data_IF_762653263457
#
_entry.id   IF_762653263457
#
_cell.length_a   1.000
_cell.length_b   1.000
_cell.length_c   1.000
_cell.angle_alpha   90.00
_cell.angle_beta   90.00
_cell.angle_gamma   90.00
#
_symmetry.space_group_name_H-M   'P 1'
#
loop_
_entity.id
_entity.type
_entity.pdbx_description
1 polymer ?
#
# COMPACT_ATOMS: atom_id res chain seq x y z
N UNK A 1 -15.92 37.36 33.39
CA UNK A 1 -16.93 37.55 31.97
C UNK A 1 -16.70 36.84 30.38
N UNK A 2 -17.41 35.95 30.07
CA UNK A 2 -16.85 34.73 29.18
C UNK A 2 -16.55 35.02 28.35
N UNK A 3 -15.67 35.07 27.49
CA UNK A 3 -15.42 35.74 25.67
C UNK A 3 -15.80 34.12 25.03
N UNK A 4 -16.89 34.31 24.42
CA UNK A 4 -17.39 33.31 23.97
C UNK A 4 -16.62 33.45 22.29
N UNK A 5 -16.35 32.75 21.83
CA UNK A 5 -15.25 32.82 20.33
C UNK A 5 -16.31 31.30 19.65
N UNK A 6 -16.97 32.09 18.29
CA UNK A 6 -17.63 31.50 17.80
C UNK A 6 -16.88 30.11 16.63
N UNK A 7 -16.17 29.80 16.76
CA UNK A 7 -15.56 29.25 15.75
C UNK A 7 -14.82 27.78 16.15
N UNK A 8 -15.83 26.97 16.17
CA UNK A 8 -15.18 25.25 15.98
C UNK A 8 -15.84 25.05 14.37
N UNK A 9 -14.53 24.51 13.83
CA UNK A 9 -15.28 23.55 12.61
C UNK A 9 -16.29 22.51 12.61
N UNK A 10 -17.58 22.25 12.54
CA UNK A 10 -17.91 21.24 12.43
C UNK A 10 -17.35 20.39 11.68
N UNK A 11 -16.81 19.20 11.98
CA UNK A 11 -15.66 18.12 10.85
C UNK A 11 -17.07 17.01 11.00
N UNK A 12 -17.58 16.91 9.60
CA UNK A 12 -18.21 15.95 8.94
C UNK A 12 -17.44 14.94 8.71
N UNK A 13 -17.89 13.71 9.38
CA UNK A 13 -16.87 12.21 8.64
C UNK A 13 -18.37 11.79 7.49
N UNK A 14 -17.51 11.72 6.09
CA UNK A 14 -18.34 11.23 5.78
C UNK A 14 -17.84 9.84 5.35
N UNK A 15 -18.44 8.69 5.80
CA UNK A 15 -18.26 7.36 5.18
C UNK A 15 -18.30 6.89 3.72
N UNK A 16 -17.40 6.75 2.90
CA UNK A 16 -17.57 6.33 1.34
C UNK A 16 -16.43 5.00 1.36
N UNK A 17 -17.52 3.95 2.06
CA UNK A 17 -16.72 2.73 1.84
C UNK A 17 -15.33 2.64 3.06
N UNK A 18 -15.26 0.85 3.10
CA UNK A 18 -14.08 0.97 4.19
C UNK A 18 -12.68 1.37 3.83
N UNK A 19 -12.47 1.75 2.48
CA UNK A 19 -11.21 2.37 2.87
C UNK A 19 -10.37 3.53 2.51
N UNK A 20 -11.44 4.12 2.73
CA UNK A 20 -11.71 5.91 1.92
C UNK A 20 -11.72 7.50 2.90
N UNK A 21 -10.81 7.92 3.45
CA UNK A 21 -11.37 9.16 4.11
C UNK A 21 -11.02 10.68 3.56
N UNK A 22 -12.10 10.99 3.22
CA UNK A 22 -12.14 12.53 2.60
C UNK A 22 -11.91 13.47 3.54
N UNK A 23 -10.79 14.51 3.62
CA UNK A 23 -10.87 15.63 4.67
C UNK A 23 -11.26 16.79 3.49
N UNK A 24 -12.34 17.23 3.61
CA UNK A 24 -12.77 18.69 2.74
C UNK A 24 -12.57 19.79 3.80
N UNK A 25 -11.75 20.77 3.82
CA UNK A 25 -11.46 22.09 4.63
C UNK A 25 -12.70 23.16 3.57
N UNK A 26 -13.73 23.07 4.36
CA UNK A 26 -14.45 24.45 3.45
C UNK A 26 -13.54 25.70 4.20
N UNK A 27 -12.15 26.36 3.46
CA UNK A 27 -11.48 27.39 3.71
C UNK A 27 -11.01 27.74 1.99
N UNK A 28 -11.84 28.42 1.44
CA UNK A 28 -11.12 29.25 -0.32
C UNK A 28 -11.67 28.49 -1.16
N UNK A 29 -12.65 28.95 -1.77
CA UNK A 29 -12.71 28.85 -3.52
C UNK A 29 -12.04 28.50 -4.99
N UNK A 30 -10.70 28.23 -4.12
CA UNK A 30 -9.71 28.08 -5.30
C UNK A 30 -8.68 27.42 -5.13
N UNK A 31 -8.40 26.70 -4.04
CA UNK A 31 -7.27 25.37 -4.04
C UNK A 31 -7.57 23.80 -4.19
N UNK A 32 -8.05 22.97 -4.98
CA UNK A 32 -7.96 22.06 -5.45
C UNK A 32 -6.42 21.20 -5.13
N UNK A 33 -6.91 21.63 -3.92
CA UNK A 33 -5.40 20.22 -2.66
C UNK A 33 -6.06 18.90 -2.73
N UNK A 34 -6.58 18.35 -3.32
CA UNK A 34 -7.18 16.66 -3.42
C UNK A 34 -6.30 15.90 -2.31
N UNK A 35 -6.11 15.91 -0.97
CA UNK A 35 -5.50 14.83 -0.12
C UNK A 35 -5.98 13.52 0.00
N UNK A 36 -5.25 12.86 -1.16
CA UNK A 36 -6.12 11.57 -1.42
C UNK A 36 -4.60 10.77 -0.65
N UNK A 37 -5.69 9.97 0.42
CA UNK A 37 -5.30 8.88 1.35
C UNK A 37 -4.92 7.51 1.13
N UNK A 38 -3.61 7.01 0.85
CA UNK A 38 -3.75 6.19 0.12
C UNK A 38 -3.98 4.79 0.08
N UNK A 39 -4.54 4.38 -0.53
CA UNK A 39 -4.72 2.86 -0.39
C UNK A 39 -3.58 1.33 0.25
N UNK A 40 -3.65 0.70 1.29
CA UNK A 40 -2.59 0.04 1.28
C UNK A 40 -1.62 -0.55 0.22
N UNK A 41 -0.81 -0.37 -0.29
CA UNK A 41 0.47 -0.51 -1.01
C UNK A 41 0.82 -2.12 -0.80
N UNK A 42 0.88 -2.23 0.66
CA UNK A 42 1.80 -3.91 0.50
C UNK A 42 0.61 -4.72 0.00
N UNK A 43 -0.88 -4.92 0.10
CA UNK A 43 -2.02 -5.80 0.04
C UNK A 43 -2.17 -6.05 -1.67
N UNK A 44 -1.86 -4.82 -2.58
CA UNK A 44 -1.50 -4.83 -3.92
C UNK A 44 -0.46 -5.16 -4.53
N UNK A 45 0.59 -5.72 -3.41
CA UNK A 45 1.88 -5.47 -3.79
C UNK A 45 2.06 -6.82 -3.76
N UNK A 46 1.11 -7.65 -2.54
CA UNK A 46 1.83 -8.94 -2.15
C UNK A 46 0.69 -9.84 -3.11
N UNK A 47 -0.24 -9.38 -3.61
CA UNK A 47 -1.59 -9.95 -4.98
C UNK A 47 -0.42 -9.77 -6.06
N UNK A 48 0.19 -8.71 -6.44
CA UNK A 48 1.21 -9.10 -7.92
C UNK A 48 2.29 -10.38 -7.86
N UNK A 49 3.10 -9.76 -6.49
CA UNK A 49 3.85 -11.04 -6.23
C UNK A 49 3.62 -12.52 -6.57
N UNK A 50 1.92 -12.88 -5.85
CA UNK A 50 1.66 -13.88 -5.79
C UNK A 50 1.49 -14.74 -7.40
N UNK A 51 0.72 -13.50 -8.07
CA UNK A 51 0.66 -13.52 -9.55
C UNK A 51 1.72 -13.82 -10.40
N UNK A 52 3.19 -13.23 -10.09
CA UNK A 52 3.88 -13.81 -10.74
C UNK A 52 5.02 -14.77 -10.82
N UNK A 53 4.58 -14.80 -9.45
CA UNK A 53 5.60 -16.52 -8.85
C UNK A 53 4.95 -17.31 -9.53
N UNK A 54 3.15 -17.95 -9.40
CA UNK A 54 2.53 -18.68 -9.91
C UNK A 54 2.61 -18.23 -11.29
N UNK A 55 2.92 -17.39 -12.65
CA UNK A 55 3.35 -17.61 -14.12
C UNK A 55 4.78 -18.28 -13.53
N UNK A 56 5.73 -18.38 -12.92
CA UNK A 56 6.53 -18.70 -13.04
C UNK A 56 6.80 -20.16 -12.61
N UNK A 57 5.68 -20.77 -11.92
CA UNK A 57 5.38 -22.27 -11.62
C UNK A 57 6.62 -22.29 -10.50
N UNK A 58 6.57 -21.34 -9.50
CA UNK A 58 7.17 -20.95 -8.65
C UNK A 58 6.48 -21.45 -6.77
N UNK A 59 6.98 -21.98 -6.10
CA UNK A 59 6.30 -22.47 -5.16
C UNK A 59 6.31 -21.08 -3.94
N UNK A 60 6.00 -20.63 -3.02
CA UNK A 60 6.93 -19.68 -1.84
C UNK A 60 8.00 -20.09 -1.47
N UNK A 61 8.24 -21.21 -1.51
CA UNK A 61 9.70 -22.08 -0.56
C UNK A 61 10.57 -21.46 -2.35
N UNK A 62 10.47 -21.98 -3.05
CA UNK A 62 11.34 -21.82 -4.48
C UNK A 62 11.46 -20.85 -4.45
N UNK A 63 11.06 -19.15 -4.56
CA UNK A 63 10.99 -18.12 -4.41
C UNK A 63 12.18 -17.32 -3.20
N UNK A 64 11.64 -18.00 -2.03
CA UNK A 64 12.16 -17.74 -0.85
C UNK A 64 13.73 -19.07 -0.70
N UNK A 65 14.37 -20.14 -1.78
CA UNK A 65 15.28 -20.65 -1.68
C UNK A 65 16.18 -19.37 -2.85
N UNK A 66 15.61 -18.97 -3.65
CA UNK A 66 16.26 -18.23 -4.70
C UNK A 66 16.70 -16.69 -4.48
N UNK A 67 16.17 -16.54 -2.98
CA UNK A 67 16.15 -15.24 -2.69
C UNK A 67 17.43 -15.35 -0.99
N UNK A 68 17.22 -16.60 -0.62
CA UNK A 68 17.94 -16.90 0.24
C UNK A 68 17.11 -16.50 1.67
N UNK A 69 16.24 -16.19 1.73
CA UNK A 69 15.01 -15.98 2.67
C UNK A 69 14.17 -17.13 3.68
N UNK A 70 13.87 -17.43 4.62
CA UNK A 70 12.59 -17.55 4.97
C UNK A 70 11.79 -17.71 4.11
N UNK A 71 10.69 -18.74 4.11
CA UNK A 71 8.99 -18.97 3.35
C UNK A 71 7.81 -18.15 3.73
N UNK A 72 8.34 -18.04 5.35
CA UNK A 72 7.95 -17.11 5.83
C UNK A 72 7.54 -15.63 5.78
N UNK A 73 8.96 -15.23 5.61
CA UNK A 73 9.38 -13.67 5.01
C UNK A 73 7.94 -13.60 3.65
N UNK A 74 8.50 -14.60 2.62
CA UNK A 74 7.65 -14.25 1.41
C UNK A 74 6.27 -14.39 1.53
N UNK A 75 5.59 -15.54 2.67
CA UNK A 75 4.52 -15.46 3.06
C UNK A 75 3.91 -14.17 3.36
N UNK A 76 4.30 -13.44 4.51
CA UNK A 76 4.50 -11.99 5.37
C UNK A 76 4.20 -11.01 3.91
N UNK A 77 4.91 -10.85 3.06
CA UNK A 77 4.80 -10.06 2.10
C UNK A 77 3.55 -10.14 1.18
N UNK A 78 3.71 -11.76 0.70
CA UNK A 78 2.12 -11.95 -0.33
C UNK A 78 0.83 -11.24 0.64
N UNK A 79 1.12 -11.31 1.96
CA UNK A 79 -0.55 -11.44 2.99
C UNK A 79 -0.33 -9.88 3.31
N UNK A 80 0.66 -8.94 2.94
CA UNK A 80 0.29 -7.69 2.95
C UNK A 80 0.83 -7.33 4.45
N UNK A 81 1.33 -8.27 5.07
CA UNK A 81 1.40 -8.00 6.30
C UNK A 81 3.28 -7.50 6.54
N UNK A 82 3.81 -7.62 5.60
CA UNK A 82 5.35 -6.99 5.75
C UNK A 82 5.00 -6.12 4.74
N UNK A 83 5.91 -4.79 4.46
CA UNK A 83 6.44 -3.98 3.95
C UNK A 83 8.05 -3.80 3.00
N UNK A 84 8.27 -4.81 2.32
CA UNK A 84 9.75 -5.02 1.76
C UNK A 84 10.72 -3.44 1.84
N UNK A 85 11.56 -3.28 2.02
CA UNK A 85 12.03 -2.49 1.10
C UNK A 85 12.35 -2.41 -0.16
N UNK A 86 12.41 -1.31 -0.96
CA UNK A 86 13.08 -0.92 -2.34
C UNK A 86 14.24 -1.99 -2.78
N UNK A 87 15.18 -2.19 -1.79
CA UNK A 87 16.66 -2.93 -2.43
C UNK A 87 15.84 -4.35 -2.12
N UNK A 88 15.16 -5.21 -1.39
CA UNK A 88 14.20 -6.25 -1.25
C UNK A 88 12.90 -6.58 -2.37
N UNK A 89 12.24 -5.43 -2.98
CA UNK A 89 11.39 -5.52 -4.34
C UNK A 89 12.57 -5.66 -5.12
N UNK A 90 13.73 -5.18 -5.60
CA UNK A 90 14.36 -5.24 -6.82
C UNK A 90 15.16 -6.32 -6.96
N UNK A 91 15.52 -7.34 -5.39
CA UNK A 91 16.05 -8.60 -5.64
C UNK A 91 14.72 -9.74 -6.14
N UNK A 92 13.85 -9.69 -5.32
CA UNK A 92 12.40 -10.25 -5.39
C UNK A 92 12.18 -10.00 -6.98
N UNK A 93 11.91 -8.87 -7.75
CA UNK A 93 11.85 -8.63 -9.08
C UNK A 93 13.01 -9.69 -9.95
N UNK A 94 13.96 -9.18 -9.60
CA UNK A 94 15.29 -9.83 -9.93
C UNK A 94 15.02 -11.64 -10.73
N UNK A 95 14.80 -12.04 -8.96
CA UNK A 95 14.52 -13.74 -9.19
C UNK A 95 13.09 -14.32 -10.13
N UNK A 96 11.99 -13.12 -9.70
CA UNK A 96 11.11 -13.47 -10.74
C UNK A 96 11.33 -13.10 -12.35
N UNK A 97 12.64 -12.40 -12.92
CA UNK A 97 13.00 -12.07 -13.89
C UNK A 97 11.79 -11.04 -14.71
N UNK A 98 11.76 -10.17 -13.94
CA UNK A 98 10.94 -8.67 -13.99
C UNK A 98 11.28 -7.69 -14.18
N UNK A 99 10.55 -6.84 -13.88
CA UNK A 99 10.85 -4.96 -13.63
C UNK A 99 10.23 -4.85 -12.00
N UNK A 100 10.37 -3.85 -11.25
CA UNK A 100 10.20 -3.58 -9.78
C UNK A 100 8.95 -2.81 -10.24
N UNK A 101 8.85 -2.30 -11.66
CA UNK A 101 7.67 -1.68 -11.83
C UNK A 101 6.19 -2.32 -11.82
N UNK A 102 6.55 -3.88 -12.07
CA UNK A 102 5.56 -4.59 -12.78
C UNK A 102 5.23 -5.57 -11.18
N UNK A 103 5.51 -4.99 -10.35
CA UNK A 103 5.45 -5.51 -8.40
C UNK A 103 4.32 -4.77 -8.03
N UNK A 104 4.50 -2.96 -8.44
CA UNK A 104 3.78 -2.17 -7.73
C UNK A 104 2.38 -1.77 -8.86
N UNK A 105 2.24 -2.47 -9.92
CA UNK A 105 1.26 -1.98 -10.91
C UNK A 105 0.11 -2.48 -9.84
#
# INVERSE_FOLDING_TARGET
>A
MRRNFPFAPLFVLGEFGADMYALYCTLAKECKFSYYVFMSSGKKLGENLRKWRLKKNMSQGDLATALSVDRAYISNIENGRMNPTLSTLEKIAGALGISSSELLK
#
